data_IF_980526151789
#
_entry.id   IF_980526151789
#
_cell.length_a   1.000
_cell.length_b   1.000
_cell.length_c   1.000
_cell.angle_alpha   90.00
_cell.angle_beta   90.00
_cell.angle_gamma   90.00
#
_symmetry.space_group_name_H-M   'P 1'
#
loop_
_entity.id
_entity.type
_entity.pdbx_description
1 polymer ?
#
# COMPACT_ATOMS: atom_id res chain seq x y z
N UNK A 1 -3.63 32.21 8.67
CA UNK A 1 -2.23 31.65 9.57
C UNK A 1 -1.76 30.84 8.40
N UNK A 2 -0.33 30.29 8.77
CA UNK A 2 0.58 29.62 7.96
C UNK A 2 1.09 28.33 8.50
N UNK A 3 1.71 27.00 7.96
CA UNK A 3 2.14 26.38 7.93
C UNK A 3 3.45 26.42 7.78
N UNK A 4 4.59 25.68 8.41
CA UNK A 4 5.98 26.14 7.81
C UNK A 4 6.25 24.63 7.21
N UNK A 5 6.52 24.83 6.18
CA UNK A 5 6.93 23.21 5.09
C UNK A 5 8.23 22.74 5.87
N UNK A 6 9.35 23.41 6.00
CA UNK A 6 10.77 23.00 6.15
C UNK A 6 10.33 22.20 7.97
N UNK A 7 9.69 22.86 8.96
CA UNK A 7 9.08 22.42 10.11
C UNK A 7 8.59 21.42 9.95
N UNK A 8 7.57 21.40 9.56
CA UNK A 8 6.36 20.48 9.83
C UNK A 8 5.91 19.50 8.83
N UNK A 9 6.38 19.91 7.82
CA UNK A 9 5.87 19.26 6.33
C UNK A 9 7.06 18.44 5.73
N UNK A 10 8.21 17.93 6.41
CA UNK A 10 9.41 17.51 5.88
C UNK A 10 9.50 16.39 5.78
N UNK A 11 10.46 15.36 5.34
CA UNK A 11 10.71 13.62 5.27
C UNK A 11 12.27 13.57 5.40
N UNK A 12 12.57 12.85 5.39
CA UNK A 12 13.93 12.42 4.91
C UNK A 12 13.61 10.91 4.05
N UNK A 13 14.91 10.42 3.20
CA UNK A 13 14.97 9.83 2.31
C UNK A 13 16.20 8.96 2.45
N UNK A 14 15.94 7.90 2.88
CA UNK A 14 17.49 6.54 3.21
C UNK A 14 17.18 5.48 1.96
N UNK A 15 18.32 5.35 1.43
CA UNK A 15 18.40 4.17 0.95
C UNK A 15 19.96 3.21 0.94
N UNK A 16 19.44 2.15 1.37
CA UNK A 16 20.16 1.18 1.79
C UNK A 16 20.56 0.25 1.06
N UNK A 17 21.55 -0.27 1.23
CA UNK A 17 21.97 -2.03 0.39
C UNK A 17 23.26 -1.25 -0.60
N UNK A 18 23.21 -0.32 -1.21
CA UNK A 18 23.84 0.23 -2.01
C UNK A 18 24.10 1.86 -2.19
N UNK A 19 25.11 2.59 -2.54
CA UNK A 19 25.21 4.32 -2.82
C UNK A 19 24.42 4.70 -3.60
N UNK A 20 23.77 5.98 -3.44
CA UNK A 20 23.25 6.48 -4.78
C UNK A 20 23.87 6.61 -5.59
N UNK A 21 22.90 6.01 -7.00
CA UNK A 21 23.66 6.34 -8.54
C UNK A 21 23.13 7.60 -9.09
N UNK A 22 23.67 8.25 -10.39
CA UNK A 22 23.68 9.67 -10.91
C UNK A 22 22.35 9.45 -11.26
N UNK A 23 21.49 8.28 -11.68
CA UNK A 23 20.15 8.55 -12.01
C UNK A 23 18.94 7.79 -11.00
N UNK A 24 19.35 7.71 -9.80
CA UNK A 24 18.57 7.74 -8.75
C UNK A 24 17.58 8.76 -8.11
N UNK A 25 16.41 8.69 -8.47
CA UNK A 25 15.38 9.57 -8.07
C UNK A 25 14.14 9.41 -7.44
N UNK A 26 13.83 9.53 -5.99
CA UNK A 26 12.40 9.44 -5.36
C UNK A 26 11.54 10.68 -5.31
N UNK A 27 10.50 10.57 -5.59
CA UNK A 27 8.92 11.63 -5.47
C UNK A 27 8.38 10.81 -4.47
N UNK A 28 8.19 12.20 -3.73
CA UNK A 28 7.30 11.95 -2.14
C UNK A 28 5.78 12.87 -2.77
N UNK A 29 4.75 11.78 -2.42
CA UNK A 29 3.04 12.66 -2.89
C UNK A 29 2.59 13.24 -1.25
N UNK A 30 2.00 14.53 -1.71
CA UNK A 30 1.07 14.83 -0.05
C UNK A 30 -0.20 14.78 -0.62
N UNK A 31 -1.30 14.54 -0.11
CA UNK A 31 -2.54 14.73 -1.22
C UNK A 31 -3.76 14.85 0.04
N UNK A 32 -4.73 15.54 -0.35
CA UNK A 32 -5.82 15.81 1.05
C UNK A 32 -6.48 14.65 0.91
N UNK A 33 -6.36 14.37 2.29
CA UNK A 33 -7.29 12.89 2.92
C UNK A 33 -8.51 13.16 3.05
N UNK A 34 -9.10 14.46 2.96
CA UNK A 34 -10.64 14.59 3.53
C UNK A 34 -11.19 15.71 2.27
N UNK A 35 -11.95 14.50 1.27
CA UNK A 35 -12.63 14.88 0.02
C UNK A 35 -13.83 15.70 0.30
N UNK A 36 -14.30 16.09 1.63
CA UNK A 36 -15.27 16.84 1.99
C UNK A 36 -15.06 18.28 2.52
N UNK A 37 -13.46 18.67 2.51
CA UNK A 37 -13.32 20.04 2.56
C UNK A 37 -12.20 20.24 1.62
N UNK A 38 -11.79 20.89 0.88
CA UNK A 38 -11.06 21.41 0.11
C UNK A 38 -10.00 22.17 0.63
N UNK A 39 -8.44 21.16 0.92
CA UNK A 39 -7.17 21.46 1.99
C UNK A 39 -6.82 22.60 1.05
N UNK A 40 -6.23 23.57 1.61
CA UNK A 40 -5.19 24.64 0.83
C UNK A 40 -3.74 23.62 0.53
N UNK A 41 -3.29 23.83 -0.23
CA UNK A 41 -1.82 22.58 -0.63
C UNK A 41 -0.48 23.56 -1.02
N UNK A 42 0.51 23.08 -0.83
CA UNK A 42 1.69 24.40 -1.06
C UNK A 42 2.11 24.50 -2.77
N UNK A 43 1.95 25.68 -2.38
CA UNK A 43 1.57 26.98 -4.06
C UNK A 43 2.83 26.29 -5.24
N UNK A 44 3.61 25.78 -4.95
CA UNK A 44 4.63 25.64 -5.91
C UNK A 44 5.63 24.03 -5.76
N UNK A 45 4.93 23.43 -4.93
CA UNK A 45 5.47 21.95 -5.39
C UNK A 45 3.80 21.15 -5.96
N UNK A 46 3.31 21.93 -6.74
CA UNK A 46 1.93 21.08 -7.21
C UNK A 46 2.29 20.98 -8.94
N UNK A 47 3.75 21.34 -9.42
CA UNK A 47 4.16 21.29 -10.75
C UNK A 47 3.62 19.30 -10.91
N UNK A 48 3.16 19.56 -12.11
CA UNK A 48 2.94 18.31 -12.55
C UNK A 48 1.63 16.96 -11.61
N UNK A 49 1.18 17.79 -10.43
CA UNK A 49 0.82 17.16 -9.59
C UNK A 49 -0.78 17.01 -10.35
N UNK A 50 -1.87 16.23 -9.93
CA UNK A 50 -3.37 16.25 -10.05
C UNK A 50 -3.98 17.24 -8.88
N UNK A 51 -5.29 18.16 -8.94
CA UNK A 51 -5.19 18.78 -8.07
C UNK A 51 -5.85 18.04 -6.50
N UNK A 52 -5.29 18.88 -5.72
CA UNK A 52 -5.16 18.54 -4.50
C UNK A 52 -4.18 17.71 -4.13
N UNK A 53 -3.30 17.72 -4.95
CA UNK A 53 -1.83 16.84 -4.63
C UNK A 53 -0.41 17.89 -4.87
N UNK A 54 0.39 17.42 -4.14
CA UNK A 54 1.77 18.26 -4.28
C UNK A 54 2.63 17.13 -4.22
N UNK A 55 3.83 17.54 -5.11
CA UNK A 55 5.47 16.07 -5.31
C UNK A 55 6.22 17.01 -4.65
N UNK A 56 7.14 16.35 -4.35
CA UNK A 56 8.79 16.76 -4.20
C UNK A 56 9.65 15.13 -4.16
N UNK A 57 10.58 16.08 -5.29
CA UNK A 57 11.44 14.67 -5.38
C UNK A 57 12.83 15.21 -5.30
N UNK A 58 13.72 14.21 -5.19
CA UNK A 58 15.25 14.36 -4.35
C UNK A 58 15.91 12.97 -5.52
N UNK A 59 17.01 13.87 -5.61
CA UNK A 59 18.05 12.68 -6.45
C UNK A 59 19.40 12.67 -6.13
N UNK A 60 20.58 12.17 -6.50
CA UNK A 60 21.64 11.97 -6.01
C UNK A 60 22.47 13.00 -5.98
N UNK A 61 21.95 14.16 -6.58
CA UNK A 61 22.78 15.56 -5.85
C UNK A 61 22.16 15.72 -4.87
N UNK A 62 21.19 15.33 -4.26
CA UNK A 62 20.89 15.81 -3.17
C UNK A 62 21.36 14.83 -1.88
N UNK A 63 22.35 13.75 -2.39
CA UNK A 63 22.33 12.64 -1.51
C UNK A 63 24.08 12.88 -0.95
N UNK A 64 24.46 12.51 0.03
CA UNK A 64 25.93 12.32 0.77
C UNK A 64 25.74 11.17 1.75
N UNK A 65 27.05 10.61 1.34
CA UNK A 65 27.31 8.97 2.01
C UNK A 65 26.73 8.81 3.00
N UNK A 66 26.10 7.99 3.71
CA UNK A 66 25.68 7.45 5.19
C UNK A 66 24.44 8.39 5.28
N UNK A 67 24.19 9.56 5.05
CA UNK A 67 23.24 10.68 5.67
C UNK A 67 22.09 10.54 4.46
N UNK A 68 20.64 10.74 5.65
CA UNK A 68 19.43 10.34 5.46
C UNK A 68 19.27 11.64 4.58
N UNK A 69 18.69 11.89 3.09
CA UNK A 69 18.30 13.23 2.45
C UNK A 69 17.11 13.41 2.68
N UNK A 70 17.26 14.83 3.30
CA UNK A 70 16.01 15.72 3.75
C UNK A 70 15.36 16.44 2.76
N UNK A 71 14.06 16.49 2.35
CA UNK A 71 13.03 17.11 1.93
C UNK A 71 12.01 18.15 2.90
N UNK A 72 11.35 18.55 2.14
CA UNK A 72 10.11 19.53 2.77
C UNK A 72 9.56 19.88 1.44
N UNK A 73 8.04 19.79 1.88
CA UNK A 73 7.29 20.43 1.06
C UNK A 73 7.02 21.59 1.31
N UNK A 74 6.29 22.90 0.68
CA UNK A 74 6.24 24.20 1.16
C UNK A 74 5.40 24.43 1.84
N UNK A 75 5.49 25.62 2.57
CA UNK A 75 4.30 26.39 3.41
C UNK A 75 3.38 26.20 2.98
N UNK A 76 2.07 26.41 3.40
CA UNK A 76 0.51 26.61 3.27
C UNK A 76 0.19 27.33 3.87
N UNK A 77 -0.82 28.20 3.55
CA UNK A 77 -1.18 29.17 3.98
C UNK A 77 -2.81 28.98 3.65
N UNK A 78 -3.49 29.15 5.33
CA UNK A 78 -4.82 28.61 5.64
C UNK A 78 -5.48 30.66 5.61
N UNK A 79 -6.79 30.38 5.08
CA UNK A 79 -7.25 31.55 5.27
C UNK A 79 -8.61 31.18 6.07
N UNK A 80 -9.19 30.09 6.90
CA UNK A 80 -10.39 29.97 7.50
C UNK A 80 -10.12 29.20 8.54
N UNK A 81 -11.07 28.77 9.47
CA UNK A 81 -10.35 28.33 10.49
C UNK A 81 -10.96 26.86 10.10
N UNK A 82 -9.99 25.01 10.69
CA UNK A 82 -10.54 24.46 10.34
C UNK A 82 -9.92 23.07 10.69
N UNK A 83 -10.67 22.05 10.32
CA UNK A 83 -9.04 20.72 10.54
C UNK A 83 -9.33 20.41 8.78
N UNK A 84 -7.93 20.32 8.99
CA UNK A 84 -7.09 19.61 7.64
C UNK A 84 -6.36 18.47 7.68
N UNK A 85 -7.42 17.88 6.67
CA UNK A 85 -6.04 16.45 7.11
C UNK A 85 -5.26 16.17 5.45
N UNK A 86 -3.85 15.77 5.76
CA UNK A 86 -3.14 15.41 4.01
C UNK A 86 -2.46 13.92 4.94
N UNK A 87 -2.35 13.22 3.75
CA UNK A 87 -1.20 11.97 3.56
C UNK A 87 -0.16 12.21 3.07
N UNK A 88 0.91 11.93 3.36
CA UNK A 88 2.23 11.35 2.45
C UNK A 88 2.81 10.22 2.60
N UNK A 89 3.32 10.04 1.12
CA UNK A 89 3.74 8.34 0.77
C UNK A 89 4.71 9.13 -0.41
N UNK A 90 6.00 8.04 -0.45
CA UNK A 90 6.52 7.92 -1.61
C UNK A 90 6.02 7.03 -3.00
N UNK A 91 6.20 7.69 -4.07
CA UNK A 91 5.34 7.38 -5.36
C UNK A 91 5.79 6.06 -5.85
N UNK A 92 5.38 5.17 -5.97
CA UNK A 92 5.79 3.91 -6.61
C UNK A 92 5.73 3.65 -8.31
N UNK A 93 5.64 5.07 -8.72
CA UNK A 93 5.86 5.12 -10.28
C UNK A 93 7.12 4.26 -10.71
N UNK A 94 6.62 3.15 -11.62
CA UNK A 94 7.78 1.81 -11.99
C UNK A 94 8.86 2.93 -13.07
N UNK A 95 8.93 3.67 -13.51
CA UNK A 95 9.63 4.41 -13.97
C UNK A 95 10.57 5.06 -13.11
N UNK A 96 10.47 4.86 -12.12
CA UNK A 96 11.54 6.21 -11.06
C UNK A 96 12.12 4.89 -10.62
N UNK A 97 12.04 4.11 -10.18
CA UNK A 97 12.42 3.05 -9.79
C UNK A 97 13.19 1.88 -10.32
N UNK A 98 14.48 2.12 -10.01
CA UNK A 98 15.47 1.14 -10.32
C UNK A 98 15.36 -0.26 -9.58
N UNK A 99 16.00 -1.24 -10.91
CA UNK A 99 16.02 -2.53 -10.92
C UNK A 99 16.58 -2.90 -9.42
N UNK A 100 16.12 -3.68 -8.73
CA UNK A 100 16.85 -3.79 -7.92
C UNK A 100 16.55 -3.21 -6.10
N UNK A 101 15.63 -2.56 -6.42
CA UNK A 101 15.62 -1.24 -5.26
C UNK A 101 14.08 -0.90 -5.21
N UNK A 102 13.58 -1.66 -3.90
CA UNK A 102 12.19 -1.92 -3.20
C UNK A 102 11.61 -0.62 -2.72
N UNK A 103 10.61 0.14 -3.01
CA UNK A 103 9.74 1.39 -2.76
C UNK A 103 9.39 1.04 -1.39
N UNK A 104 9.98 2.59 -0.59
CA UNK A 104 8.71 2.34 0.68
C UNK A 104 7.72 2.40 0.74
N UNK A 105 6.71 1.64 1.34
CA UNK A 105 5.39 1.67 1.13
C UNK A 105 4.86 2.63 2.69
N UNK A 106 6.03 3.21 3.53
CA UNK A 106 5.48 4.23 4.91
C UNK A 106 4.51 4.75 4.26
N UNK A 107 3.39 5.18 5.06
CA UNK A 107 2.54 6.09 5.07
C UNK A 107 1.71 7.10 6.63
N UNK A 108 2.24 8.28 5.92
CA UNK A 108 2.11 9.45 6.66
C UNK A 108 1.08 10.25 6.63
N UNK A 109 0.14 10.53 7.98
CA UNK A 109 -0.47 11.44 7.54
C UNK A 109 -0.42 12.73 8.75
N UNK A 110 -1.01 13.84 8.40
CA UNK A 110 -0.76 14.95 8.83
C UNK A 110 -1.90 15.72 9.07
N UNK A 111 -2.57 16.13 10.47
CA UNK A 111 -3.62 16.82 10.68
C UNK A 111 -3.25 18.33 11.21
N UNK A 112 -3.39 19.07 10.52
CA UNK A 112 -3.49 20.67 10.55
C UNK A 112 -4.59 21.47 11.12
N UNK A 113 -5.20 21.63 12.56
CA UNK A 113 -6.11 22.63 13.01
C UNK A 113 -5.47 24.01 13.27
N UNK A 114 -6.92 24.35 12.48
CA UNK A 114 -6.48 26.56 12.41
C UNK A 114 -7.70 26.89 13.19
N UNK A 115 -7.41 28.20 13.91
CA UNK A 115 -8.38 28.20 15.34
C UNK A 115 -8.05 29.72 15.00
N UNK A 116 -8.98 30.01 15.40
CA UNK A 116 -9.21 31.89 15.74
C UNK A 116 -9.69 32.08 17.08
N UNK A 117 -8.67 31.63 17.97
CA UNK A 117 -9.20 31.76 19.62
C UNK A 117 -9.39 33.10 19.91
N UNK A 118 -8.90 34.65 18.96
CA UNK A 118 -9.19 35.89 19.76
C UNK A 118 -10.70 36.44 18.92
N UNK A 119 -10.99 35.67 17.93
CA UNK A 119 -12.04 36.19 16.84
C UNK A 119 -11.92 37.70 16.49
N UNK A 120 -10.92 37.60 16.15
CA UNK A 120 -9.46 38.85 15.88
C UNK A 120 -9.30 38.74 14.32
N UNK A 121 -9.47 37.90 13.84
CA UNK A 121 -8.90 37.44 13.09
C UNK A 121 -7.50 36.93 12.24
N UNK A 122 -6.93 36.72 13.24
CA UNK A 122 -5.55 36.28 13.55
C UNK A 122 -5.33 34.60 13.80
N UNK A 123 -5.61 34.03 12.72
CA UNK A 123 -5.19 32.42 12.71
C UNK A 123 -4.16 31.79 13.25
N UNK A 124 -4.08 30.84 14.68
CA UNK A 124 -3.43 30.09 15.25
C UNK A 124 -2.90 28.50 14.04
N UNK A 125 -2.33 28.26 13.76
CA UNK A 125 -2.10 26.80 13.29
C UNK A 125 -0.98 25.59 14.16
N UNK A 126 -1.60 24.91 14.22
CA UNK A 126 -1.04 23.51 15.01
C UNK A 126 -0.93 22.47 13.74
N UNK A 127 0.15 21.38 13.82
CA UNK A 127 -0.16 19.98 12.92
C UNK A 127 0.53 19.29 13.98
N UNK A 128 0.02 17.68 13.43
CA UNK A 128 0.31 16.58 14.46
C UNK A 128 0.84 15.30 12.90
N UNK A 129 1.90 14.86 13.29
CA UNK A 129 2.20 13.94 12.25
C UNK A 129 2.25 12.64 12.62
N UNK A 130 1.58 11.51 12.29
CA UNK A 130 1.32 9.91 12.79
C UNK A 130 2.08 9.46 11.68
N UNK A 131 2.28 8.14 11.48
CA UNK A 131 2.90 6.92 10.81
C UNK A 131 1.45 5.98 11.04
N UNK A 132 0.93 5.88 9.53
CA UNK A 132 0.01 5.08 9.75
C UNK A 132 0.60 3.43 9.20
N UNK A 133 1.51 3.28 8.39
CA UNK A 133 2.02 2.26 7.81
C UNK A 133 3.67 1.93 8.13
N UNK A 134 4.10 1.07 8.06
CA UNK A 134 6.07 0.89 7.85
C UNK A 134 6.29 1.20 6.36
N UNK A 135 7.17 0.91 6.73
CA UNK A 135 8.03 0.89 4.93
C UNK A 135 7.66 -0.41 4.07
N UNK A 136 7.13 -1.57 4.88
CA UNK A 136 7.17 -2.72 4.20
C UNK A 136 5.19 -2.88 3.96
N UNK A 137 4.72 -1.97 4.10
CA UNK A 137 3.21 -1.57 4.18
C UNK A 137 2.14 -1.86 5.67
N UNK A 138 3.04 -2.40 5.78
CA UNK A 138 1.64 -3.07 7.62
C UNK A 138 1.06 -2.14 7.96
N UNK A 139 -0.14 -1.96 8.10
CA UNK A 139 -0.74 -0.72 9.01
C UNK A 139 -0.87 -0.53 10.36
N UNK A 140 -0.65 -0.01 10.80
CA UNK A 140 -0.69 0.22 12.70
C UNK A 140 -1.55 -0.21 12.80
N UNK A 141 -2.09 -0.99 13.77
CA UNK A 141 -3.51 -0.85 14.66
C UNK A 141 -3.94 0.69 15.74
N UNK A 142 -2.56 1.23 15.60
CA UNK A 142 -3.19 2.56 16.15
C UNK A 142 -1.68 3.57 15.53
N UNK A 143 -2.25 4.98 15.06
CA UNK A 143 -1.27 5.60 14.17
C UNK A 143 -0.29 5.90 15.28
N UNK A 144 0.92 5.78 14.88
CA UNK A 144 1.85 5.98 15.73
C UNK A 144 2.71 7.63 15.78
N UNK A 145 2.72 8.58 16.83
CA UNK A 145 3.04 9.67 16.81
C UNK A 145 4.83 9.76 16.24
N UNK A 146 4.99 11.14 15.35
CA UNK A 146 6.35 11.09 14.62
C UNK A 146 6.61 12.85 15.66
N UNK A 147 7.68 12.09 16.92
CA UNK A 147 7.29 13.13 17.77
C UNK A 147 8.28 14.61 16.90
N UNK A 148 9.27 14.80 15.73
CA UNK A 148 9.88 15.23 15.45
C UNK A 148 9.55 15.94 13.94
N UNK A 149 8.25 15.41 13.77
CA UNK A 149 7.18 15.91 12.61
C UNK A 149 8.40 15.69 10.96
N UNK A 150 8.90 14.33 11.07
CA UNK A 150 10.12 13.74 9.82
C UNK A 150 9.44 12.70 9.52
N UNK A 151 9.02 12.62 8.30
CA UNK A 151 8.51 11.87 7.62
C UNK A 151 9.67 10.54 7.09
N UNK A 152 9.91 9.25 7.41
CA UNK A 152 10.97 8.46 7.17
C UNK A 152 10.24 7.78 6.66
N UNK A 153 11.32 7.32 5.19
CA UNK A 153 11.26 6.64 4.17
C UNK A 153 12.34 6.24 3.61
N UNK A 154 12.32 4.29 3.71
CA UNK A 154 13.53 3.60 4.03
C UNK A 154 13.42 2.84 2.23
N UNK A 155 14.21 2.44 1.83
CA UNK A 155 14.34 2.18 0.25
C UNK A 155 15.80 1.42 0.21
N UNK A 156 15.42 0.06 0.15
CA UNK A 156 16.49 -1.10 0.30
C UNK A 156 17.06 -1.89 -1.45
N UNK A 157 18.03 -1.70 -1.96
CA UNK A 157 18.43 -2.33 -2.97
C UNK A 157 19.03 -3.37 -2.39
N UNK A 158 18.55 -4.39 -3.54
CA UNK A 158 18.83 -6.08 -3.70
C UNK A 158 19.37 -6.02 -4.95
N UNK A 159 20.21 -6.86 -5.46
CA UNK A 159 20.88 -6.98 -6.75
C UNK A 159 20.02 -8.26 -6.98
N UNK A 160 19.18 -9.20 -6.00
CA UNK A 160 18.60 -10.16 -7.07
C UNK A 160 16.50 -10.43 -6.22
N UNK A 161 16.03 -9.73 -7.25
CA UNK A 161 14.58 -10.09 -6.77
C UNK A 161 13.65 -11.15 -7.43
N UNK A 162 13.10 -12.14 -6.71
CA UNK A 162 12.02 -12.77 -6.97
C UNK A 162 10.67 -11.95 -7.16
N UNK A 163 9.86 -12.55 -7.90
CA UNK A 163 8.70 -11.71 -8.12
C UNK A 163 7.71 -12.43 -8.61
N UNK A 164 6.70 -11.83 -7.97
CA UNK A 164 5.06 -12.93 -8.02
C UNK A 164 4.36 -12.08 -8.42
N UNK A 165 3.43 -12.34 -9.40
CA UNK A 165 2.38 -11.34 -9.95
C UNK A 165 0.45 -12.52 -9.50
N UNK A 166 0.15 -12.69 -8.80
CA UNK A 166 -1.25 -13.25 -8.85
C UNK A 166 -2.20 -12.97 -9.74
N UNK A 167 -2.76 -13.36 -10.76
CA UNK A 167 -3.91 -13.19 -11.31
C UNK A 167 -4.98 -13.94 -11.40
N UNK A 168 -5.77 -14.01 -12.41
CA UNK A 168 -6.93 -15.16 -12.41
C UNK A 168 -7.84 -14.79 -13.20
N UNK A 169 -9.17 -15.65 -13.33
CA UNK A 169 -10.76 -14.85 -13.94
C UNK A 169 -11.77 -15.45 -12.85
N UNK A 170 -12.52 -14.37 -13.26
CA UNK A 170 -13.90 -14.69 -12.80
C UNK A 170 -15.24 -14.97 -13.64
N UNK A 171 -15.42 -16.05 -13.58
CA UNK A 171 -16.76 -16.58 -14.73
C UNK A 171 -17.89 -16.17 -13.88
N UNK A 172 -18.99 -15.50 -15.00
CA UNK A 172 -19.77 -14.92 -14.03
C UNK A 172 -21.40 -15.18 -15.45
N UNK A 173 -22.75 -15.19 -14.56
CA UNK A 173 -23.37 -16.02 -15.55
C UNK A 173 -24.72 -15.49 -14.94
N UNK A 174 -25.29 -14.80 -15.42
CA UNK A 174 -26.94 -14.30 -15.29
C UNK A 174 -27.87 -14.92 -16.09
N UNK A 175 -28.80 -15.80 -15.87
CA UNK A 175 -29.92 -16.58 -16.05
C UNK A 175 -30.45 -15.53 -16.93
N UNK A 176 -30.51 -14.69 -17.16
CA UNK A 176 -31.59 -13.47 -17.72
C UNK A 176 -31.02 -12.86 -19.07
N UNK A 177 -29.62 -12.74 -18.46
CA UNK A 177 -28.50 -12.30 -19.78
C UNK A 177 -28.86 -10.59 -19.69
N UNK A 178 -29.58 -10.34 -18.85
CA UNK A 178 -29.83 -8.68 -18.56
C UNK A 178 -29.01 -8.26 -17.74
N UNK A 179 -27.96 -9.02 -16.74
CA UNK A 179 -27.04 -8.16 -15.89
C UNK A 179 -26.06 -8.52 -16.39
N UNK A 180 -24.87 -8.19 -17.13
CA UNK A 180 -23.37 -8.37 -17.79
C UNK A 180 -22.53 -7.89 -16.70
N UNK A 181 -21.65 -8.82 -16.36
CA UNK A 181 -20.55 -8.41 -14.95
C UNK A 181 -20.03 -7.08 -15.42
N UNK A 182 -19.93 -6.26 -14.69
CA UNK A 182 -19.14 -5.16 -14.28
C UNK A 182 -18.18 -4.99 -13.91
N UNK A 183 -17.72 -4.22 -13.62
CA UNK A 183 -16.57 -4.10 -12.64
C UNK A 183 -16.81 -3.44 -11.34
N UNK A 184 -16.05 -3.85 -10.37
CA UNK A 184 -16.53 -4.06 -9.00
C UNK A 184 -17.54 -4.53 -8.30
N UNK A 185 -18.18 -5.57 -9.25
CA UNK A 185 -19.46 -6.14 -8.81
C UNK A 185 -18.91 -7.29 -7.85
N UNK A 186 -17.11 -8.25 -8.07
CA UNK A 186 -16.72 -8.92 -6.97
C UNK A 186 -15.56 -8.26 -7.02
N UNK A 187 -15.20 -8.56 -5.16
CA UNK A 187 -14.04 -8.30 -5.06
C UNK A 187 -12.90 -9.59 -4.56
N UNK A 188 -11.45 -9.68 -4.76
CA UNK A 188 -10.71 -10.97 -4.53
C UNK A 188 -9.57 -10.35 -3.72
N UNK A 189 -9.40 -11.01 -2.50
CA UNK A 189 -7.91 -10.59 -1.51
C UNK A 189 -7.11 -11.86 -2.32
N UNK A 190 -5.95 -11.73 -1.59
CA UNK A 190 -5.07 -12.32 -1.94
C UNK A 190 -3.98 -12.10 -0.87
N UNK A 191 -3.78 -12.84 0.55
CA UNK A 191 -3.75 -12.97 1.90
C UNK A 191 -2.65 -14.07 2.31
N UNK A 192 -2.17 -13.36 3.73
CA UNK A 192 -1.69 -14.40 4.18
C UNK A 192 -1.58 -14.08 5.67
N UNK A 193 -1.22 -15.15 6.97
CA UNK A 193 -1.32 -15.15 7.82
C UNK A 193 0.02 -15.31 8.07
N UNK A 194 1.26 -14.53 7.73
CA UNK A 194 2.40 -14.79 8.07
C UNK A 194 2.58 -13.10 7.68
N UNK A 195 2.88 -12.12 8.99
CA UNK A 195 3.00 -10.72 9.32
C UNK A 195 4.51 -10.61 7.97
N UNK A 196 5.24 -11.75 7.94
CA UNK A 196 6.64 -11.18 7.65
C UNK A 196 6.45 -11.71 6.21
N UNK A 197 5.76 -11.91 5.15
CA UNK A 197 5.41 -12.57 3.82
C UNK A 197 5.06 -11.70 3.00
N UNK A 198 5.62 -11.26 2.17
CA UNK A 198 6.12 -10.25 1.10
C UNK A 198 4.08 -10.33 0.07
N UNK A 199 3.72 -9.37 0.54
CA UNK A 199 2.71 -8.78 -0.68
C UNK A 199 2.39 -8.09 -1.74
N UNK A 200 1.66 -8.62 -2.27
CA UNK A 200 1.16 -7.67 -3.58
C UNK A 200 0.85 -6.36 -3.58
N UNK A 201 2.03 -5.43 -4.13
CA UNK A 201 2.17 -3.79 -3.49
C UNK A 201 1.80 -2.95 -5.33
N UNK A 202 1.26 -2.04 -4.82
CA UNK A 202 0.88 -1.12 -6.28
C UNK A 202 0.44 0.21 -5.71
N UNK A 203 0.50 0.94 -6.70
CA UNK A 203 -0.32 2.47 -6.46
C UNK A 203 -2.10 2.17 -6.25
N UNK A 204 -2.43 2.58 -5.62
CA UNK A 204 -4.10 2.52 -5.06
C UNK A 204 -4.32 1.06 -4.78
N UNK A 205 -3.74 0.22 -4.28
CA UNK A 205 -3.90 -1.04 -4.38
C UNK A 205 -4.74 -0.67 -2.74
N UNK A 206 -5.49 -1.31 -2.24
CA UNK A 206 -6.21 -1.79 -0.84
C UNK A 206 -5.98 -2.51 -0.21
N UNK A 207 -4.71 -2.09 0.95
CA UNK A 207 -4.36 -3.21 1.97
C UNK A 207 -5.36 -3.52 3.12
N UNK A 208 -5.98 -4.54 3.06
CA UNK A 208 -6.98 -4.80 4.07
C UNK A 208 -6.16 -6.33 5.03
N UNK A 209 -6.71 -6.02 6.54
CA UNK A 209 -6.87 -7.03 7.40
C UNK A 209 -8.51 -7.39 7.57
N UNK A 210 -7.80 -9.01 7.53
CA UNK A 210 -9.25 -9.86 7.19
C UNK A 210 -9.12 -11.25 8.06
N UNK A 211 -10.27 -11.08 8.65
CA UNK A 211 -10.25 -12.87 9.75
C UNK A 211 -10.69 -13.58 9.05
N UNK A 212 -10.12 -14.36 8.77
CA UNK A 212 -10.46 -16.20 8.23
C UNK A 212 -10.52 -17.01 9.28
N UNK A 213 -11.13 -18.30 9.89
CA UNK A 213 -11.26 -18.88 10.05
C UNK A 213 -10.14 -18.92 11.53
N UNK A 214 -10.79 -17.89 12.71
CA UNK A 214 -10.39 -17.10 13.76
C UNK A 214 -8.88 -16.57 13.57
N UNK A 215 -8.55 -16.57 12.55
CA UNK A 215 -7.04 -15.80 12.75
C UNK A 215 -7.12 -14.61 11.84
N UNK A 216 -6.54 -13.91 12.21
CA UNK A 216 -5.94 -12.36 11.27
C UNK A 216 -4.68 -12.90 10.04
N UNK A 217 -5.51 -12.45 9.01
CA UNK A 217 -4.91 -12.41 8.23
C UNK A 217 -4.89 -11.10 7.11
N UNK A 218 -3.44 -10.67 6.72
CA UNK A 218 -3.17 -9.81 5.95
C UNK A 218 -3.26 -9.90 4.76
N UNK A 219 -3.80 -8.90 3.89
CA UNK A 219 -4.26 -9.20 2.36
C UNK A 219 -4.01 -7.57 1.43
N UNK A 220 -3.92 -8.25 0.13
CA UNK A 220 -4.11 -7.03 -1.02
C UNK A 220 -5.98 -7.30 -1.72
N UNK A 221 -6.30 -6.51 -1.63
CA UNK A 221 -7.57 -6.60 -2.00
C UNK A 221 -7.58 -5.99 -3.71
N UNK A 222 -8.72 -6.93 -4.63
CA UNK A 222 -8.46 -6.22 -6.08
C UNK A 222 -10.21 -6.74 -6.53
N UNK A 223 -10.42 -5.67 -7.46
CA UNK A 223 -11.45 -5.49 -7.97
C UNK A 223 -11.50 -6.75 -9.32
N UNK A 224 -12.72 -7.58 -9.40
CA UNK A 224 -13.16 -8.21 -10.63
C UNK A 224 -13.34 -6.90 -11.81
N UNK A 225 -12.39 -6.89 -12.69
CA UNK A 225 -13.02 -6.08 -14.15
C UNK A 225 -14.29 -6.65 -14.85
N UNK A 226 -14.67 -5.60 -15.42
CA UNK A 226 -16.00 -6.05 -16.70
C UNK A 226 -15.65 -7.66 -17.15
N UNK A 227 -14.63 -7.21 -17.66
CA UNK A 227 -14.15 -8.90 -18.44
C UNK A 227 -13.84 -10.16 -17.79
N UNK A 228 -13.82 -9.76 -16.50
CA UNK A 228 -13.80 -11.27 -15.63
C UNK A 228 -12.17 -11.53 -14.80
N UNK A 229 -11.42 -10.19 -15.46
CA UNK A 229 -9.90 -10.28 -15.23
C UNK A 229 -9.77 -10.16 -13.66
N UNK A 230 -8.86 -10.67 -13.04
CA UNK A 230 -8.34 -10.95 -11.73
C UNK A 230 -6.66 -9.97 -11.88
N UNK A 231 -6.29 -9.20 -11.36
CA UNK A 231 -5.20 -8.90 -11.63
C UNK A 231 -4.72 -8.32 -10.41
N UNK A 232 -4.06 -9.15 -9.48
CA UNK A 232 -3.15 -8.43 -8.13
C UNK A 232 -1.55 -7.39 -8.97
N UNK A 233 -1.24 -6.77 -7.94
CA UNK A 233 0.03 -6.09 -8.34
C UNK A 233 1.53 -7.00 -8.09
N UNK A 234 2.50 -6.77 -8.28
CA UNK A 234 3.42 -7.82 -8.07
C UNK A 234 3.71 -7.68 -6.45
N UNK A 235 4.44 -8.87 -5.84
CA UNK A 235 4.62 -9.11 -4.95
C UNK A 235 6.50 -9.20 -5.13
N UNK A 236 7.32 -8.56 -4.33
CA UNK A 236 8.85 -8.77 -4.36
C UNK A 236 9.16 -9.33 -3.55
N UNK A 237 10.60 -10.31 -3.63
CA UNK A 237 10.83 -11.54 -2.87
C UNK A 237 12.52 -11.03 -2.83
N UNK A 238 13.25 -10.85 -1.74
CA UNK A 238 14.66 -10.24 -1.58
C UNK A 238 15.07 -11.91 -1.16
N UNK A 239 16.64 -11.38 -0.91
CA UNK A 239 17.48 -12.88 -0.24
C UNK A 239 17.15 -12.57 1.36
N UNK A 240 16.79 -11.39 1.51
CA UNK A 240 16.34 -11.30 3.51
C UNK A 240 15.18 -11.92 3.84
N UNK A 241 14.57 -12.41 2.71
CA UNK A 241 12.92 -13.01 3.10
C UNK A 241 13.31 -14.50 3.34
N UNK A 242 14.54 -15.26 2.82
CA UNK A 242 15.57 -16.08 3.37
C UNK A 242 15.77 -16.38 4.66
N UNK A 243 15.46 -17.21 5.71
CA UNK A 243 16.03 -17.54 7.01
C UNK A 243 17.66 -17.50 7.02
N UNK A 244 18.30 -17.01 8.11
CA UNK A 244 19.69 -17.41 7.95
C UNK A 244 19.98 -18.45 8.37
N UNK A 245 20.87 -18.82 7.45
CA UNK A 245 21.22 -20.47 7.08
C UNK A 245 20.40 -21.39 6.23
N UNK A 246 19.31 -20.81 5.55
CA UNK A 246 18.78 -21.38 5.01
C UNK A 246 18.72 -20.81 3.32
N UNK A 247 18.88 -22.21 2.18
CA UNK A 247 19.15 -21.98 1.09
C UNK A 247 17.31 -21.40 0.24
N UNK A 248 16.44 -21.29 1.38
CA UNK A 248 15.18 -21.38 0.30
C UNK A 248 14.10 -21.07 1.51
N UNK A 249 12.85 -20.74 0.81
CA UNK A 249 11.98 -20.42 1.92
C UNK A 249 10.55 -20.28 1.14
N UNK A 250 9.47 -21.13 1.34
CA UNK A 250 8.14 -21.26 1.42
C UNK A 250 7.64 -20.63 1.84
N UNK A 251 6.30 -19.25 1.40
CA UNK A 251 5.42 -18.15 1.88
C UNK A 251 3.88 -19.17 1.24
N UNK A 252 3.10 -19.33 1.85
CA UNK A 252 1.95 -19.91 1.54
C UNK A 252 0.63 -18.68 1.56
N UNK A 253 -0.23 -18.32 0.87
CA UNK A 253 -1.07 -17.10 0.35
C UNK A 253 -2.55 -18.08 0.15
N UNK A 254 -3.24 -17.01 0.29
CA UNK A 254 -4.68 -17.84 -0.39
C UNK A 254 -5.13 -16.76 -0.67
N UNK A 255 -5.88 -17.13 -2.04
CA UNK A 255 -7.06 -16.02 -2.64
C UNK A 255 -8.21 -16.34 -2.57
N UNK A 256 -9.01 -15.80 -2.06
CA UNK A 256 -10.35 -16.06 -2.07
C UNK A 256 -11.31 -14.72 -2.51
N UNK A 257 -12.43 -14.90 -2.81
CA UNK A 257 -14.03 -13.87 -2.97
C UNK A 257 -14.22 -13.81 -1.63
N UNK A 258 -14.20 -12.42 -1.13
CA UNK A 258 -14.45 -11.41 -0.33
C UNK A 258 -15.86 -10.70 -0.49
N UNK A 259 -16.56 -10.33 0.30
CA UNK A 259 -17.26 -9.38 0.66
C UNK A 259 -17.70 -8.56 1.96
N UNK A 260 -18.10 -7.31 1.80
CA UNK A 260 -17.82 -6.73 3.18
C UNK A 260 -18.97 -6.47 3.97
N UNK A 261 -18.99 -6.77 5.45
CA UNK A 261 -19.86 -7.16 6.23
C UNK A 261 -19.45 -6.20 7.59
N UNK A 262 -20.67 -5.36 7.69
CA UNK A 262 -20.12 -4.40 9.24
C UNK A 262 -18.73 -3.63 8.39
N UNK A 263 -18.28 -3.14 7.32
CA UNK A 263 -17.53 -2.30 7.61
C UNK A 263 -15.94 -3.58 7.14
N UNK A 264 -16.09 -4.87 7.44
CA UNK A 264 -15.00 -5.61 7.16
C UNK A 264 -14.53 -6.35 6.17
N UNK A 265 -14.12 -6.96 5.56
CA UNK A 265 -13.87 -7.80 4.20
C UNK A 265 -13.88 -9.44 4.63
N UNK A 266 -14.81 -9.94 4.37
CA UNK A 266 -14.64 -11.21 5.02
C UNK A 266 -14.94 -12.46 3.55
N UNK A 267 -14.09 -13.68 3.92
CA UNK A 267 -14.48 -14.69 3.02
C UNK A 267 -16.07 -15.03 2.47
N UNK A 268 -16.36 -15.17 1.24
CA UNK A 268 -17.16 -15.49 1.20
C UNK A 268 -17.81 -16.98 1.81
N UNK A 269 -16.97 -17.70 1.52
CA UNK A 269 -17.49 -19.31 2.11
C UNK A 269 -17.71 -18.99 4.03
N UNK A 270 -17.66 -18.01 4.18
CA UNK A 270 -17.66 -18.03 6.21
C UNK A 270 -18.48 -17.57 6.24
N UNK A 271 -19.00 -15.89 5.72
CA UNK A 271 -20.22 -15.21 6.02
C UNK A 271 -21.65 -16.11 4.86
N UNK A 272 -20.92 -17.02 4.12
CA UNK A 272 -22.32 -18.06 4.01
C UNK A 272 -22.21 -18.90 4.90
N UNK A 273 -21.11 -19.32 5.48
CA UNK A 273 -21.93 -20.29 6.43
C UNK A 273 -22.31 -20.39 8.22
N UNK A 274 -21.46 -19.08 8.43
CA UNK A 274 -22.45 -18.41 9.61
C UNK A 274 -23.70 -17.64 9.19
N UNK A 275 -23.97 -17.33 7.95
CA UNK A 275 -25.05 -16.91 7.79
C UNK A 275 -25.55 -15.28 8.39
N UNK A 276 -24.09 -14.75 8.24
CA UNK A 276 -24.29 -12.94 8.58
C UNK A 276 -23.81 -12.21 6.97
N UNK A 277 -24.23 -12.62 5.94
CA UNK A 277 -24.48 -12.25 4.04
C UNK A 277 -25.52 -12.87 3.63
N UNK A 278 -26.47 -12.10 3.47
CA UNK A 278 -27.45 -12.24 2.41
C UNK A 278 -27.15 -12.04 1.10
N UNK A 279 -26.81 -13.65 0.35
CA UNK A 279 -26.23 -13.19 -1.14
C UNK A 279 -27.60 -12.75 -2.31
N UNK A 280 -28.79 -12.40 -1.50
CA UNK A 280 -29.75 -12.24 -2.77
C UNK A 280 -29.49 -12.98 -3.53
N UNK A 281 -29.97 -14.15 -3.74
CA UNK A 281 -29.99 -15.10 -5.35
C UNK A 281 -28.45 -15.16 -5.65
N UNK A 282 -27.73 -14.55 -5.67
CA UNK A 282 -26.51 -14.36 -6.30
C UNK A 282 -25.59 -15.71 -5.53
N UNK A 283 -25.11 -16.70 -6.42
CA UNK A 283 -24.20 -18.00 -6.54
C UNK A 283 -23.12 -17.72 -6.37
N UNK A 284 -22.18 -17.48 -5.41
CA UNK A 284 -20.67 -17.04 -5.05
C UNK A 284 -20.00 -17.50 -5.05
N UNK A 285 -18.69 -17.77 -5.63
CA UNK A 285 -17.75 -18.87 -5.82
C UNK A 285 -16.82 -19.14 -4.19
N UNK A 286 -16.99 -20.28 -3.53
CA UNK A 286 -16.33 -20.56 -2.77
C UNK A 286 -15.18 -21.09 -2.07
N UNK A 287 -14.32 -20.93 -4.05
CA UNK A 287 -12.88 -21.91 -3.80
C UNK A 287 -12.31 -20.87 -3.18
N UNK A 288 -11.29 -21.78 -2.29
CA UNK A 288 -9.98 -21.39 -1.74
C UNK A 288 -8.63 -21.64 -2.95
N UNK A 289 -8.55 -20.63 -3.33
CA UNK A 289 -6.47 -21.07 -3.72
C UNK A 289 -6.05 -20.91 -2.92
N UNK A 290 -4.62 -21.95 -2.35
CA UNK A 290 -3.75 -21.82 -1.78
C UNK A 290 -2.55 -21.79 -2.72
N UNK A 291 -1.60 -20.90 -2.42
CA UNK A 291 -0.66 -20.52 -3.19
C UNK A 291 1.00 -20.42 -2.66
N UNK A 292 1.65 -21.62 -2.71
CA UNK A 292 2.80 -21.62 -2.31
C UNK A 292 4.17 -21.21 -3.24
N UNK A 293 4.59 -19.76 -2.61
CA UNK A 293 5.49 -19.24 -2.85
C UNK A 293 6.88 -19.54 -2.69
N UNK A 294 7.76 -20.26 -3.52
CA UNK A 294 9.26 -20.77 -2.99
C UNK A 294 10.08 -19.83 -3.55
N UNK A 295 10.73 -19.32 -2.99
CA UNK A 295 12.30 -18.42 -3.35
C UNK A 295 13.04 -19.18 -2.68
N UNK A 296 14.61 -19.60 -3.37
CA UNK A 296 15.69 -20.17 -3.47
C UNK A 296 16.99 -19.33 -3.94
N UNK A 297 18.18 -19.73 -3.16
CA UNK A 297 19.42 -19.23 -3.32
C UNK A 297 20.01 -20.15 -3.94
N UNK A 298 20.29 -19.79 -5.09
CA UNK A 298 21.23 -20.73 -6.64
C UNK A 298 22.47 -20.41 -7.12
N UNK A 299 23.09 -20.05 -6.65
CA UNK A 299 24.49 -19.50 -6.29
C UNK A 299 24.05 -17.89 -7.02
N UNK A 300 23.62 -17.54 -5.84
CA UNK A 300 23.29 -16.33 -5.66
C UNK A 300 22.55 -14.94 -6.52
N UNK A 301 21.86 -16.30 -7.22
CA UNK A 301 20.52 -16.07 -7.61
C UNK A 301 19.31 -16.39 -7.68
N UNK A 302 18.68 -15.29 -7.42
CA UNK A 302 17.25 -16.01 -6.32
C UNK A 302 16.28 -16.00 -7.43
N UNK A 303 16.18 -17.59 -7.33
CA UNK A 303 14.87 -18.46 -8.20
C UNK A 303 13.38 -18.46 -7.25
N UNK A 304 12.62 -18.08 -8.13
CA UNK A 304 11.35 -18.41 -7.68
C UNK A 304 10.48 -18.84 -8.60
N UNK A 305 9.46 -19.74 -7.54
CA UNK A 305 8.77 -20.59 -8.41
C UNK A 305 6.96 -20.34 -7.24
N UNK A 306 5.93 -20.76 -7.99
CA UNK A 306 4.60 -20.79 -7.53
C UNK A 306 3.31 -20.98 -7.72
N UNK A 307 3.17 -22.28 -6.90
CA UNK A 307 2.48 -23.33 -7.07
C UNK A 307 0.84 -22.92 -6.13
N UNK A 308 0.08 -23.34 -7.62
CA UNK A 308 -1.44 -23.57 -7.33
C UNK A 308 -2.25 -24.31 -6.93
N UNK A 309 -3.04 -24.11 -5.47
CA UNK A 309 -3.67 -25.64 -5.13
C UNK A 309 -5.61 -25.24 -5.26
N UNK A 310 -6.26 -25.74 -5.44
CA UNK A 310 -7.48 -26.06 -4.97
C UNK A 310 -8.34 -26.33 -4.47
N UNK A 311 -9.28 -25.77 -3.15
CA UNK A 311 -9.43 -26.23 -2.12
C UNK A 311 -9.28 -27.44 -1.32
N UNK A 312 -7.74 -26.77 -1.00
CA UNK A 312 -6.93 -27.95 -0.04
C UNK A 312 -6.57 -29.48 -1.10
N UNK A 313 -6.21 -29.47 -2.32
CA UNK A 313 -5.90 -30.29 -2.99
C UNK A 313 -4.64 -30.14 -2.49
N UNK A 314 -3.55 -32.07 -2.77
CA UNK A 314 -2.54 -32.08 -2.32
C UNK A 314 -1.51 -31.55 -3.63
N UNK A 315 -2.07 -31.57 -5.02
CA UNK A 315 -2.07 -31.64 -6.22
C UNK A 315 -1.93 -30.05 -6.86
N UNK A 316 -0.76 -29.51 -7.44
CA UNK A 316 -0.89 -28.42 -7.90
C UNK A 316 -1.57 -28.29 -9.19
N UNK A 317 -2.22 -27.46 -9.30
CA UNK A 317 -2.80 -27.29 -10.64
C UNK A 317 -1.65 -27.01 -12.13
N UNK A 318 -1.80 -27.44 -12.99
CA UNK A 318 -0.69 -27.07 -14.01
C UNK A 318 -1.00 -26.68 -14.75
#
# INVERSE_FOLDING_TARGET
GTLDGETYLKGEKVLTGRAWLETDEFTFIMKDADTSVEAPMPPTNTLGASKGEARVTVTSKDAKDGVPVIFHFESIGYTKPGTYTYQIWESEELSQLRAGVSASQALYQVVVTVTDEGHNGTLTVKSKMTKLADDDGVRYEKPQLVEDDTASFVNEYDTSVGKWTPSGTKTYTDATGENPLKSDMFHVIACTDNVKAPLPKGEGVTRVDHEWGGKMWYGTLTTVEAGGSIAFPQATFTFNDIPSGATEATFEYKIVEVVKVDDTWRAVRDVLADKTFDPAGMVYDQTVWTVKVTIADVGGTLELSAKYYKNNSEEPIT
#
